data_IF_614610850292
#
_entry.id   IF_614610850292
#
_cell.length_a   1.000
_cell.length_b   1.000
_cell.length_c   1.000
_cell.angle_alpha   90.00
_cell.angle_beta   90.00
_cell.angle_gamma   90.00
#
_symmetry.space_group_name_H-M   'P 1'
#
loop_
_entity.id
_entity.type
_entity.pdbx_description
1 polymer ?
#
# COMPACT_ATOMS: atom_id res chain seq x y z
N UNK A 1 -13.15 -11.62 17.68
CA UNK A 1 -13.33 -11.50 16.35
C UNK A 1 -12.17 -12.77 16.01
N UNK A 2 -12.94 -13.63 15.39
CA UNK A 2 -11.95 -14.85 15.00
C UNK A 2 -11.42 -14.32 13.86
N UNK A 3 -9.79 -14.00 13.49
CA UNK A 3 -9.47 -14.05 12.03
C UNK A 3 -9.96 -14.83 11.20
N UNK A 4 -10.26 -14.31 9.79
CA UNK A 4 -10.56 -15.75 9.16
C UNK A 4 -9.03 -15.35 8.23
N UNK A 5 -7.94 -16.15 8.29
CA UNK A 5 -6.41 -16.88 7.57
C UNK A 5 -7.15 -17.39 6.41
N UNK A 6 -8.00 -17.74 5.86
CA UNK A 6 -8.57 -18.16 4.58
C UNK A 6 -8.70 -17.17 3.63
N UNK A 7 -10.05 -15.59 4.13
CA UNK A 7 -10.09 -14.71 3.76
C UNK A 7 -8.81 -13.83 3.10
N UNK A 8 -8.10 -13.75 4.29
CA UNK A 8 -6.86 -12.85 4.40
C UNK A 8 -5.98 -13.67 3.24
N UNK A 9 -5.82 -14.55 3.70
CA UNK A 9 -4.53 -15.33 2.33
C UNK A 9 -5.34 -15.08 0.86
N UNK A 10 -6.43 -15.18 0.48
CA UNK A 10 -7.37 -14.40 -0.96
C UNK A 10 -6.81 -13.54 -1.76
N UNK A 11 -6.88 -12.55 -0.59
CA UNK A 11 -6.27 -10.92 -0.90
C UNK A 11 -4.82 -11.08 -1.62
N UNK A 12 -4.32 -12.34 -1.30
CA UNK A 12 -2.48 -11.98 -2.17
C UNK A 12 -2.59 -12.78 -3.79
N UNK A 13 -1.43 -12.44 -4.57
CA UNK A 13 -1.22 -13.16 -5.40
C UNK A 13 -0.05 -14.23 -5.06
N UNK A 14 -0.28 -15.17 -4.30
CA UNK A 14 0.74 -16.41 -4.62
C UNK A 14 0.31 -17.76 -5.08
N UNK A 15 1.79 -17.75 -5.82
CA UNK A 15 1.65 -19.06 -6.72
C UNK A 15 1.45 -20.54 -5.89
N UNK A 16 0.88 -21.29 -6.79
CA UNK A 16 0.25 -22.43 -5.93
C UNK A 16 1.50 -23.16 -6.10
N UNK A 17 1.45 -24.45 -5.18
CA UNK A 17 2.26 -25.26 -4.18
C UNK A 17 2.99 -24.90 -3.73
N UNK A 18 3.44 -23.22 -3.17
CA UNK A 18 4.22 -22.34 -2.82
C UNK A 18 3.66 -22.49 -1.02
N UNK A 19 4.97 -22.51 -0.08
CA UNK A 19 5.01 -22.43 1.26
C UNK A 19 5.82 -21.25 1.49
N UNK A 20 5.35 -20.27 1.82
CA UNK A 20 5.60 -18.67 1.69
C UNK A 20 6.25 -18.53 2.88
N UNK A 21 7.85 -18.90 3.83
CA UNK A 21 7.88 -19.08 4.61
C UNK A 21 9.30 -17.12 4.71
N UNK A 22 9.23 -16.62 3.73
CA UNK A 22 10.24 -14.81 4.12
C UNK A 22 9.03 -14.05 3.65
N UNK A 23 8.05 -13.98 3.85
CA UNK A 23 7.15 -12.57 4.48
C UNK A 23 7.87 -11.65 4.97
N UNK A 24 8.22 -11.55 6.03
CA UNK A 24 9.32 -10.38 6.80
C UNK A 24 10.36 -9.53 6.24
N UNK A 25 11.04 -10.71 4.84
CA UNK A 25 11.63 -9.85 4.31
C UNK A 25 11.35 -8.99 2.96
N UNK A 26 10.02 -9.87 2.33
CA UNK A 26 9.47 -8.97 0.92
C UNK A 26 7.79 -9.69 1.19
N UNK A 27 6.74 -9.05 1.82
CA UNK A 27 5.33 -9.08 1.34
C UNK A 27 4.92 -10.30 0.38
N UNK A 28 4.04 -10.87 -0.12
CA UNK A 28 3.14 -11.17 -1.09
C UNK A 28 2.49 -10.28 -1.69
N UNK A 29 2.74 -10.02 -2.60
CA UNK A 29 1.89 -8.94 -3.77
C UNK A 29 0.48 -8.78 -3.34
N UNK A 30 -0.56 -7.85 -2.56
CA UNK A 30 -2.26 -7.78 -2.65
C UNK A 30 -2.30 -7.60 -3.76
N UNK A 31 -3.32 -8.08 -4.63
CA UNK A 31 -3.96 -8.06 -5.86
C UNK A 31 -4.51 -6.61 -6.12
N UNK A 32 -5.18 -6.09 -5.36
CA UNK A 32 -5.01 -4.83 -5.55
C UNK A 32 -4.25 -3.83 -5.96
N UNK A 33 -2.51 -4.30 -5.50
CA UNK A 33 -1.59 -3.16 -5.77
C UNK A 33 -1.45 -2.97 -7.44
N UNK A 34 -1.15 -4.56 -7.94
CA UNK A 34 -1.07 -4.50 -9.24
C UNK A 34 -2.05 -3.12 -10.01
N UNK A 35 -3.47 -3.64 -9.81
CA UNK A 35 -4.79 -2.29 -10.44
C UNK A 35 -3.97 -0.94 -9.85
N UNK A 36 -3.80 -0.41 -8.70
CA UNK A 36 -4.05 0.67 -8.08
C UNK A 36 -2.39 1.22 -8.92
N UNK A 37 -1.86 0.22 -8.99
CA UNK A 37 0.03 1.10 -9.90
C UNK A 37 -0.49 1.25 -11.23
N UNK A 38 -0.84 0.48 -11.78
CA UNK A 38 -1.26 0.50 -13.21
C UNK A 38 -2.37 1.94 -13.68
N UNK A 39 -3.24 2.38 -12.36
CA UNK A 39 -4.24 3.73 -12.38
C UNK A 39 -3.22 4.99 -12.41
N UNK A 40 -2.48 4.44 -11.41
CA UNK A 40 -1.51 5.78 -11.18
C UNK A 40 -0.28 6.21 -12.34
N UNK A 41 -0.11 4.93 -12.95
CA UNK A 41 0.78 4.93 -14.37
C UNK A 41 -0.06 5.91 -15.50
N UNK A 42 -0.94 5.29 -15.83
CA UNK A 42 -1.70 5.13 -16.84
C UNK A 42 -2.56 6.65 -16.55
N UNK A 43 -3.75 6.58 -15.64
CA UNK A 43 -4.63 7.15 -15.24
C UNK A 43 -4.40 8.93 -14.74
N UNK A 44 -3.28 8.88 -13.86
CA UNK A 44 -2.94 9.87 -13.24
C UNK A 44 -1.40 10.55 -13.31
N UNK A 45 -1.07 9.68 -13.98
CA UNK A 45 0.73 10.35 -14.28
C UNK A 45 0.26 10.48 -15.56
N UNK A 46 0.10 9.72 -16.69
CA UNK A 46 -0.17 10.13 -18.26
C UNK A 46 -1.07 10.91 -18.53
N UNK A 47 -2.15 11.03 -17.43
CA UNK A 47 -3.35 12.14 -18.17
C UNK A 47 -3.39 13.25 -17.55
N UNK A 48 -2.93 13.37 -16.61
CA UNK A 48 -2.50 14.69 -15.50
C UNK A 48 -1.43 15.39 -15.54
N UNK A 49 -0.38 14.72 -15.56
CA UNK A 49 0.77 15.41 -15.82
C UNK A 49 1.06 15.92 -14.11
N UNK A 50 1.88 17.43 -14.46
CA UNK A 50 2.33 17.92 -13.11
C UNK A 50 0.74 18.54 -12.50
N UNK A 51 -0.50 18.14 -12.67
CA UNK A 51 -1.68 18.08 -12.26
C UNK A 51 -1.99 17.73 -11.08
N UNK A 52 -1.64 16.25 -11.56
CA UNK A 52 -1.68 14.89 -10.48
C UNK A 52 -1.30 15.42 -8.92
N UNK A 53 -0.28 16.27 -8.80
CA UNK A 53 -0.15 16.87 -7.36
C UNK A 53 -1.00 16.85 -6.79
N UNK A 54 -1.78 17.71 -7.47
CA UNK A 54 -3.19 18.25 -6.54
C UNK A 54 -4.23 16.96 -7.04
N UNK A 55 -4.73 17.14 -8.67
CA UNK A 55 -5.82 16.29 -8.99
C UNK A 55 -5.70 14.77 -8.43
N UNK A 56 -4.50 13.93 -8.03
CA UNK A 56 -4.41 12.68 -7.56
C UNK A 56 -4.31 12.56 -6.12
N UNK A 57 -3.68 13.81 -5.72
CA UNK A 57 -3.60 13.89 -4.15
C UNK A 57 -2.42 13.23 -3.84
N UNK A 58 -1.20 13.45 -4.65
CA UNK A 58 -0.29 12.92 -4.57
C UNK A 58 0.54 13.80 -3.32
N UNK A 59 0.33 14.95 -3.19
CA UNK A 59 0.91 15.67 -2.19
C UNK A 59 1.01 15.33 -0.91
N UNK A 60 -0.38 14.76 -0.94
CA UNK A 60 -1.41 14.73 0.87
C UNK A 60 -0.56 13.08 0.90
N UNK A 61 -0.28 11.98 -0.20
CA UNK A 61 -0.52 10.88 0.10
C UNK A 61 0.67 10.28 1.25
N UNK A 62 1.67 10.96 1.32
CA UNK A 62 2.51 10.28 2.49
C UNK A 62 1.96 10.09 3.90
N UNK A 63 1.23 11.61 4.28
CA UNK A 63 0.61 12.20 5.35
C UNK A 63 -0.84 10.81 5.67
N UNK A 64 -1.20 10.76 4.37
CA UNK A 64 -2.68 9.97 4.15
C UNK A 64 -1.82 8.27 4.72
N UNK A 65 -1.00 8.08 4.26
CA UNK A 65 -0.24 6.69 4.32
C UNK A 65 0.12 6.58 5.86
N UNK A 66 0.90 7.39 6.22
CA UNK A 66 1.65 7.28 7.77
C UNK A 66 0.44 7.58 8.71
N UNK A 67 -1.12 8.18 9.03
CA UNK A 67 -2.39 8.11 9.42
C UNK A 67 -2.76 7.04 9.75
N UNK A 68 -2.49 6.25 8.25
CA UNK A 68 -3.22 4.86 8.50
C UNK A 68 -2.41 3.68 9.19
N UNK A 69 -0.82 4.02 9.29
CA UNK A 69 0.06 3.01 9.63
C UNK A 69 -0.09 4.04 11.15
N UNK A 70 -0.02 4.75 11.70
CA UNK A 70 -0.37 5.12 12.88
C UNK A 70 -1.11 4.13 14.11
N UNK A 71 -2.61 4.24 13.36
CA UNK A 71 -3.22 3.21 13.85
C UNK A 71 -2.83 1.99 14.47
N UNK A 72 -1.49 1.30 13.65
CA UNK A 72 -0.98 -0.24 13.72
C UNK A 72 0.08 0.06 14.68
N UNK A 73 0.56 0.93 15.35
CA UNK A 73 1.57 1.40 16.08
C UNK A 73 1.67 2.29 17.42
N UNK A 74 0.32 2.73 17.67
CA UNK A 74 -0.53 3.50 18.47
C UNK A 74 -0.15 4.82 18.50
N UNK A 75 0.07 5.56 17.17
CA UNK A 75 0.53 7.08 17.21
C UNK A 75 -1.13 7.46 17.57
N UNK A 76 -0.80 8.79 17.46
CA UNK A 76 -1.96 9.78 17.08
C UNK A 76 -1.96 10.34 15.82
N UNK A 77 -3.17 10.99 15.21
CA UNK A 77 -3.54 11.58 13.80
C UNK A 77 -2.29 12.54 13.80
N UNK A 78 -1.58 12.53 12.47
CA UNK A 78 -0.88 13.30 11.96
C UNK A 78 0.17 13.15 12.73
N UNK A 79 0.94 12.19 13.29
CA UNK A 79 2.50 12.42 14.02
C UNK A 79 3.05 11.39 13.26
N UNK A 80 2.56 10.57 11.75
CA UNK A 80 3.54 9.85 11.34
C UNK A 80 3.64 10.14 9.70
N UNK A 81 4.89 10.11 8.80
CA UNK A 81 4.59 10.48 7.74
C UNK A 81 5.28 9.12 7.14
N UNK A 82 5.34 8.93 5.81
CA UNK A 82 6.11 7.94 4.90
C UNK A 82 6.97 8.81 4.20
N UNK A 83 7.96 8.71 4.29
CA UNK A 83 9.32 8.78 3.59
C UNK A 83 9.68 8.08 3.01
N UNK A 84 11.38 8.24 2.75
CA UNK A 84 11.91 7.03 2.19
C UNK A 84 12.60 5.82 2.17
N UNK A 85 13.77 5.59 3.25
CA UNK A 85 13.93 4.48 2.80
C UNK A 85 14.43 4.84 4.65
N UNK A 86 14.84 3.36 5.30
CA UNK A 86 15.24 3.15 6.35
C UNK A 86 16.63 3.13 6.50
N UNK A 87 17.25 3.30 5.58
CA UNK A 87 18.67 3.28 5.14
C UNK A 87 19.42 3.96 3.56
#
# INVERSE_FOLDING_TARGET
MSIDFKATKALFDLPEGIIYLDGNSLGPLPKTAQEKTQNVIADQWGKLLITGWNKAGWMQQPSDLGNRIGKLIGAALDHVIVGDTLS
#
